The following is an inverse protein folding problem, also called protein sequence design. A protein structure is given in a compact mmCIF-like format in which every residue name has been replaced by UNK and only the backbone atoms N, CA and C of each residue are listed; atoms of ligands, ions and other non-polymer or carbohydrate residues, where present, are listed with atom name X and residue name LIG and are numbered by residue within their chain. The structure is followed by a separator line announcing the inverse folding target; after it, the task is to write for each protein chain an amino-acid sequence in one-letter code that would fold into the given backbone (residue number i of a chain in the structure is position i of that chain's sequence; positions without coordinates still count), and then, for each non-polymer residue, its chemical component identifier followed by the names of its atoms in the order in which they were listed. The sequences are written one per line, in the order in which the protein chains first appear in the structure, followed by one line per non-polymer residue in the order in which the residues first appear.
data_IF_091971086115
#
_entry.id   IF_091971086115
#
_cell.length_a   1.000
_cell.length_b   1.000
_cell.length_c   1.000
_cell.angle_alpha   90.00
_cell.angle_beta   90.00
_cell.angle_gamma   90.00
#
_symmetry.space_group_name_H-M   'P 1'
#
loop_
_entity.id
_entity.type
_entity.pdbx_description
1 polymer ?
#
# COMPACT_ATOMS: atom_id res chain seq x y z
N UNK A 1 0.65 11.93 7.26
CA UNK A 1 1.35 10.98 7.71
C UNK A 1 1.68 10.80 9.16
N UNK A 2 2.37 11.43 9.97
CA UNK A 2 2.63 10.99 11.58
C UNK A 2 1.04 11.66 11.87
N UNK A 3 0.30 12.37 11.81
CA UNK A 3 -0.67 13.36 12.20
C UNK A 3 -1.78 12.81 11.37
N UNK A 4 -1.78 11.79 10.45
CA UNK A 4 -2.46 11.35 9.63
C UNK A 4 -2.99 9.68 10.79
N UNK A 5 -4.40 9.57 11.46
CA UNK A 5 -4.52 8.47 12.17
C UNK A 5 -5.55 7.66 11.69
N UNK A 6 -5.88 7.48 10.04
CA UNK A 6 -6.40 6.63 9.56
C UNK A 6 -6.03 5.00 10.14
N UNK A 7 -7.46 4.35 10.17
CA UNK A 7 -6.99 3.09 10.45
C UNK A 7 -7.45 3.00 11.66
N UNK A 8 -6.94 3.65 12.79
CA UNK A 8 -6.90 3.29 14.45
C UNK A 8 -8.15 2.57 14.82
N UNK A 9 -9.04 3.29 14.29
CA UNK A 9 -10.57 3.05 14.35
C UNK A 9 -11.05 1.57 13.66
N UNK A 10 -10.30 1.31 12.66
CA UNK A 10 -10.90 0.63 11.72
C UNK A 10 -9.97 -0.90 11.81
N UNK A 11 -8.72 -0.65 12.49
CA UNK A 11 -8.40 -2.00 12.34
C UNK A 11 -8.25 -2.58 13.89
N UNK A 12 -8.73 -3.67 14.08
CA UNK A 12 -8.49 -4.31 15.66
C UNK A 12 -6.96 -4.07 15.90
N UNK A 13 -7.09 -4.04 17.52
CA UNK A 13 -5.23 -3.77 17.53
C UNK A 13 -5.07 -5.07 17.83
N UNK A 14 -5.36 -6.14 17.45
CA UNK A 14 -4.96 -7.70 17.68
C UNK A 14 -5.57 -8.68 16.39
N UNK A 15 -4.70 -9.12 15.70
CA UNK A 15 -5.45 -10.59 15.20
C UNK A 15 -4.39 -12.08 15.23
N UNK A 16 -4.99 -12.43 14.50
CA UNK A 16 -4.71 -14.29 14.90
C UNK A 16 -2.98 -13.95 14.34
N UNK A 17 -1.96 -14.33 15.09
CA UNK A 17 -0.33 -14.77 15.06
C UNK A 17 -0.45 -14.96 13.74
N UNK A 18 0.33 -14.88 12.78
CA UNK A 18 1.07 -15.87 11.55
C UNK A 18 2.52 -16.29 11.72
N UNK A 19 2.78 -15.81 12.84
CA UNK A 19 4.78 -16.03 12.73
C UNK A 19 5.35 -14.88 11.86
N UNK A 20 4.59 -13.82 11.41
CA UNK A 20 5.39 -13.11 9.72
C UNK A 20 4.24 -11.81 10.20
N UNK A 21 5.48 -10.63 10.07
CA UNK A 21 4.87 -9.33 10.29
C UNK A 21 4.11 -9.20 8.69
N UNK A 22 3.11 -8.54 8.80
CA UNK A 22 1.63 -8.11 7.90
C UNK A 22 1.84 -6.91 7.67
N UNK A 23 1.72 -6.33 6.44
CA UNK A 23 0.77 -4.85 6.02
C UNK A 23 -0.23 -5.04 5.16
N UNK A 24 -1.56 -4.47 5.86
CA UNK A 24 -2.41 -4.85 5.62
C UNK A 24 -3.32 -3.23 5.16
N UNK A 25 -4.07 -3.16 3.51
CA UNK A 25 -4.34 -1.99 3.40
C UNK A 25 -6.15 -2.66 2.89
N UNK A 26 -6.93 -1.41 3.47
CA UNK A 26 -8.70 -1.31 3.71
C UNK A 26 -8.52 -0.12 2.44
N UNK A 27 -8.70 -0.88 1.25
CA UNK A 27 -9.61 -0.02 0.64
C UNK A 27 -10.96 1.30 0.88
N UNK A 28 -11.74 0.06 1.69
CA UNK A 28 -12.94 0.59 2.39
C UNK A 28 -12.27 2.23 3.27
N UNK A 29 -11.41 1.99 3.89
CA UNK A 29 -11.17 2.51 4.81
C UNK A 29 -9.93 3.66 4.72
N UNK A 30 -9.76 3.97 3.71
CA UNK A 30 -8.21 4.74 3.07
C UNK A 30 -7.10 4.71 3.81
N UNK A 31 -7.17 3.22 4.24
CA UNK A 31 -6.30 2.99 5.54
C UNK A 31 -5.51 2.12 5.17
N UNK A 32 -3.86 1.66 5.98
CA UNK A 32 -3.15 0.65 6.30
C UNK A 32 -2.77 0.25 7.52
N UNK A 33 -2.65 -0.91 8.11
CA UNK A 33 -2.00 -1.10 9.26
C UNK A 33 -0.84 -2.17 9.12
N UNK A 34 -0.24 -1.98 10.23
CA UNK A 34 0.68 -3.03 9.91
C UNK A 34 0.74 -3.72 11.80
N UNK A 35 1.13 -4.93 11.01
CA UNK A 35 1.17 -6.54 12.33
C UNK A 35 2.66 -7.34 12.37
N UNK A 36 2.66 -7.09 14.00
CA UNK A 36 3.84 -7.77 14.05
C UNK A 36 3.53 -9.63 13.99
N UNK A 37 4.32 -10.30 14.08
CA UNK A 37 4.47 -11.96 14.22
C UNK A 37 3.68 -12.37 15.22
N UNK A 38 3.64 -11.53 16.32
CA UNK A 38 2.11 -11.81 17.20
C UNK A 38 0.61 -11.70 16.75
N UNK A 39 0.92 -10.92 15.81
CA UNK A 39 -0.23 -10.21 15.50
C UNK A 39 -0.67 -9.34 16.01
N UNK A 40 0.00 -8.66 16.60
CA UNK A 40 -0.70 -7.00 17.35
C UNK A 40 -0.12 -6.11 16.61
N UNK A 41 -0.83 -4.81 16.70
CA UNK A 41 -0.86 -3.90 15.50
C UNK A 41 0.51 -3.00 15.87
N UNK A 42 1.08 -2.21 15.35
CA UNK A 42 2.08 -1.50 15.49
C UNK A 42 2.20 -0.56 15.09
N UNK A 43 1.56 -0.06 14.15
CA UNK A 43 1.17 0.94 13.10
C UNK A 43 0.23 1.21 12.49
N UNK A 44 -0.93 2.44 12.27
CA UNK A 44 -1.58 2.39 11.09
C UNK A 44 -1.42 3.84 10.80
N UNK A 45 -1.95 3.75 9.12
CA UNK A 45 -1.84 5.47 8.61
C UNK A 45 -2.60 5.43 7.23
N UNK A 46 -2.51 6.23 6.49
CA UNK A 46 -3.60 7.05 5.36
C UNK A 46 -2.96 6.02 4.53
N UNK A 47 -3.82 6.06 3.47
CA UNK A 47 -3.33 4.96 2.24
C UNK A 47 -4.08 5.21 1.04
N UNK A 48 -4.12 5.51 -0.16
CA UNK A 48 -4.65 5.69 -1.45
C UNK A 48 -4.32 4.34 -2.29
N UNK A 49 -5.40 3.47 -2.89
CA UNK A 49 -4.99 2.40 -3.47
C UNK A 49 -5.37 2.88 -5.28
N UNK A 50 -5.47 2.05 -6.17
CA UNK A 50 -6.16 2.30 -7.74
C UNK A 50 -7.78 2.44 -7.49
N UNK A 51 -7.63 3.44 -8.59
CA UNK A 51 -8.80 3.84 -8.75
C UNK A 51 -10.01 2.37 -9.17
N UNK A 52 -11.33 2.69 -9.31
CA UNK A 52 -11.94 2.09 -10.07
C UNK A 52 -11.92 1.14 -10.95
N UNK A 53 -11.94 2.67 -11.64
CA UNK A 53 -11.60 2.64 -13.42
C UNK A 53 -10.78 3.42 -13.52
N UNK A 54 -9.88 3.12 -14.34
CA UNK A 54 -8.96 4.66 -15.10
C UNK A 54 -9.21 4.53 -16.27
N UNK A 55 -9.94 6.12 -16.64
CA UNK A 55 -10.21 6.74 -17.68
C UNK A 55 -9.29 6.76 -19.00
N UNK A 56 -8.49 7.40 -18.30
CA UNK A 56 -7.16 7.44 -19.29
C UNK A 56 -6.39 5.85 -19.49
N UNK A 57 -6.32 5.11 -19.15
CA UNK A 57 -5.90 3.56 -20.25
C UNK A 57 -7.39 3.16 -20.17
N UNK A 58 -8.45 3.50 -19.55
CA UNK A 58 -9.34 2.61 -20.48
C UNK A 58 -9.96 1.36 -19.74
N UNK A 59 -9.41 1.23 -18.61
CA UNK A 59 -9.20 -0.14 -17.56
C UNK A 59 -9.50 -0.27 -16.29
N UNK A 60 -9.96 -0.98 -15.71
CA UNK A 60 -10.32 -1.11 -14.25
C UNK A 60 -8.40 -1.17 -13.59
N UNK A 61 -8.29 -0.43 -13.02
CA UNK A 61 -7.14 -0.31 -11.91
C UNK A 61 -7.12 -0.49 -10.53
N UNK A 62 -8.00 -1.11 -9.98
CA UNK A 62 -7.94 -1.34 -8.46
C UNK A 62 -6.73 -2.14 -8.07
N UNK A 63 -6.34 -2.13 -6.59
CA UNK A 63 -5.11 -2.52 -6.45
C UNK A 63 -5.57 -4.50 -6.23
N UNK A 64 -4.46 -5.34 -6.67
CA UNK A 64 -5.27 -6.28 -6.58
C UNK A 64 -4.82 -6.71 -5.28
N UNK A 65 -6.54 -7.46 -5.06
CA UNK A 65 -7.33 -7.98 -3.90
C UNK A 65 -6.19 -9.20 -3.81
N UNK A 66 -5.81 -9.33 -2.31
CA UNK A 66 -5.71 -10.91 -1.85
C UNK A 66 -4.80 -11.05 -0.93
N UNK A 67 -3.98 -12.19 -0.71
CA UNK A 67 -2.55 -12.19 0.18
C UNK A 67 -1.53 -12.06 -0.36
N UNK A 68 -0.43 -11.64 -0.48
CA UNK A 68 0.77 -11.51 -1.37
C UNK A 68 2.15 -11.44 -0.24
N UNK A 69 3.43 -11.71 -0.96
CA UNK A 69 4.07 -11.42 -0.30
C UNK A 69 5.16 -10.08 -0.69
N UNK A 70 6.12 -9.44 -0.18
CA UNK A 70 7.35 -8.41 -0.71
C UNK A 70 7.86 -9.00 -1.42
N UNK A 71 8.58 -9.20 -2.51
CA UNK A 71 9.67 -9.88 -2.96
C UNK A 71 10.65 -9.06 -3.26
N UNK A 72 10.39 -7.58 -3.51
CA UNK A 72 11.82 -6.74 -4.00
C UNK A 72 11.31 -5.41 -3.11
N UNK A 73 12.45 -4.95 -2.53
CA UNK A 73 12.20 -3.03 -2.45
C UNK A 73 13.52 -2.35 -2.58
N UNK A 74 13.60 -0.88 -2.98
CA UNK A 74 14.32 0.16 -3.24
C UNK A 74 14.04 1.68 -2.44
N UNK A 75 15.10 1.99 -2.74
CA UNK A 75 15.07 3.04 -1.85
C UNK A 75 14.23 4.59 -2.19
N UNK A 76 14.63 5.21 -1.88
CA UNK A 76 14.03 6.92 -1.91
C UNK A 76 14.21 6.70 -3.59
N UNK A 77 14.88 6.64 -4.59
CA UNK A 77 15.27 6.77 -5.73
C UNK A 77 14.50 5.63 -6.73
N UNK A 78 13.51 5.13 -6.28
CA UNK A 78 12.46 3.91 -6.60
C UNK A 78 12.17 4.87 -7.92
N UNK A 79 12.03 4.58 -8.99
CA UNK A 79 11.07 4.97 -10.41
C UNK A 79 10.27 3.46 -10.82
N UNK A 80 8.81 3.69 -11.36
CA UNK A 80 8.60 2.90 -12.14
C UNK A 80 9.33 2.51 -13.10
N UNK A 81 9.06 1.56 -13.82
CA UNK A 81 9.35 1.19 -15.13
C UNK A 81 8.07 0.46 -16.00
N UNK A 82 7.17 0.63 -15.86
CA UNK A 82 6.08 0.39 -15.99
C UNK A 82 4.64 1.52 -15.62
N UNK A 83 4.98 1.85 -14.72
CA UNK A 83 3.19 3.07 -14.17
C UNK A 83 4.16 4.45 -13.65
N UNK A 84 3.38 5.30 -14.22
CA UNK A 84 2.16 4.99 -14.54
C UNK A 84 2.77 4.55 -16.10
N UNK A 85 1.70 3.83 -16.75
CA UNK A 85 2.05 3.94 -18.30
C UNK A 85 1.76 5.53 -19.38
N UNK A 86 0.52 6.25 -19.05
CA UNK A 86 1.16 7.52 -19.57
C UNK A 86 1.60 8.26 -19.73
N UNK A 87 3.06 8.44 -18.44
CA UNK A 87 3.92 9.05 -18.89
C UNK A 87 5.13 8.59 -18.93
N UNK A 88 4.92 7.40 -20.25
CA UNK A 88 5.86 6.62 -20.69
C UNK A 88 7.14 6.12 -19.35
N UNK A 89 6.68 6.15 -18.58
CA UNK A 89 7.59 5.25 -17.28
C UNK A 89 8.14 6.21 -16.62
N UNK A 90 8.74 5.84 -15.47
CA UNK A 90 9.50 6.45 -14.87
C UNK A 90 8.72 7.69 -13.39
N UNK A 91 7.77 7.28 -13.40
CA UNK A 91 7.05 8.00 -12.28
C UNK A 91 7.58 7.93 -11.35
N UNK A 92 7.78 8.36 -10.36
CA UNK A 92 8.74 8.16 -8.85
C UNK A 92 7.86 7.38 -8.15
N UNK A 93 8.59 6.61 -7.47
CA UNK A 93 8.01 5.65 -6.27
C UNK A 93 8.81 5.87 -5.07
N UNK A 94 8.96 6.62 -4.45
CA UNK A 94 10.16 6.32 -3.79
C UNK A 94 9.96 5.41 -2.25
N UNK A 95 10.42 4.94 -2.23
CA UNK A 95 10.85 3.49 -1.27
C UNK A 95 9.77 2.34 -1.31
N UNK A 96 9.92 2.23 -3.02
CA UNK A 96 9.16 0.97 -3.60
C UNK A 96 9.11 -0.30 -2.50
N UNK A 97 7.75 -1.02 -2.42
CA UNK A 97 8.05 -2.55 -2.07
C UNK A 97 6.81 -2.83 -2.59
N UNK A 98 7.37 -3.78 -3.67
CA UNK A 98 6.97 -4.83 -4.28
C UNK A 98 6.15 -6.11 -3.62
N UNK A 99 5.05 -6.41 -4.16
CA UNK A 99 4.45 -7.44 -3.52
C UNK A 99 3.77 -8.21 -4.57
N UNK A 100 3.31 -7.77 -5.95
CA UNK A 100 2.49 -8.26 -6.65
C UNK A 100 3.02 -7.99 -7.86
N UNK A 101 3.44 -8.79 -9.53
CA UNK A 101 3.97 -7.77 -10.56
C UNK A 101 4.59 -6.69 -10.90
N UNK A 102 3.81 -5.37 -10.93
CA UNK A 102 4.10 -4.38 -11.05
C UNK A 102 3.58 -3.59 -9.73
N UNK A 103 2.79 -4.06 -8.79
CA UNK A 103 2.12 -3.47 -8.14
C UNK A 103 2.89 -2.99 -6.66
N UNK A 104 3.22 -2.12 -6.18
CA UNK A 104 3.76 -1.79 -5.12
C UNK A 104 2.85 -0.93 -4.01
N UNK A 105 3.55 -1.03 -3.05
CA UNK A 105 3.53 0.40 -1.41
C UNK A 105 4.59 0.98 -2.25
N UNK A 106 4.45 2.47 -1.94
CA UNK A 106 5.86 3.86 -2.33
C UNK A 106 4.91 5.45 -1.06
N UNK A 107 5.84 6.21 -1.18
CA UNK A 107 5.89 7.10 -0.79
C UNK A 107 4.72 8.04 -1.48
N UNK A 108 4.10 8.91 -1.15
CA UNK A 108 3.35 9.79 -2.65
C UNK A 108 3.05 11.03 -1.43
N UNK A 109 2.83 12.54 -2.29
CA UNK A 109 2.57 13.42 -1.58
C UNK A 109 1.09 13.86 -1.48
N UNK A 110 0.63 13.23 -2.06
CA UNK A 110 -1.08 13.31 -1.66
C UNK A 110 -1.63 11.55 -1.48
N UNK A 111 -2.51 11.68 -0.07
CA UNK A 111 -2.69 10.42 0.51
C UNK A 111 -4.05 11.02 0.81
N UNK A 112 -5.22 10.75 -0.73
CA UNK A 112 -6.74 11.57 -0.32
C UNK A 112 -7.40 10.67 0.35
N UNK A 113 -8.79 11.05 1.05
CA UNK A 113 -9.73 9.75 1.32
C UNK A 113 -10.57 9.42 0.32
N UNK A 114 -9.64 8.70 -0.86
CA UNK A 114 -9.99 8.13 -2.08
C UNK A 114 -9.20 7.57 -2.61
N UNK A 115 -9.40 6.73 -3.34
CA UNK A 115 -8.63 5.95 -4.41
C UNK A 115 -8.34 6.11 -5.47
N UNK A 116 -7.13 6.80 -5.92
CA UNK A 116 -6.98 7.35 -6.88
C UNK A 116 -5.34 6.80 -7.63
N UNK A 117 -4.83 6.02 -7.74
CA UNK A 117 -3.83 5.23 -8.08
C UNK A 117 -4.07 4.63 -8.96
N UNK A 118 -2.87 4.17 -10.06
CA UNK A 118 -3.14 3.24 -10.96
C UNK A 118 -2.71 1.91 -11.01
N UNK A 119 -2.74 1.53 -9.45
CA UNK A 119 -2.86 0.22 -9.01
C UNK A 119 -2.04 -0.07 -7.42
N UNK A 120 -1.04 1.29 -7.49
CA UNK A 120 -0.39 0.79 -6.20
C UNK A 120 -0.90 1.09 -5.20
N UNK A 121 -0.53 1.33 -4.32
CA UNK A 121 -0.89 1.72 -2.22
C UNK A 121 0.26 2.57 -2.83
N UNK A 122 -0.31 4.00 -1.86
CA UNK A 122 0.25 5.19 -2.05
C UNK A 122 0.16 5.36 -0.15
N UNK A 123 1.08 5.95 0.40
CA UNK A 123 1.46 6.28 1.64
C UNK A 123 2.21 7.23 1.52
N UNK A 124 1.83 8.38 3.06
CA UNK A 124 2.60 9.32 3.54
C UNK A 124 4.23 8.99 3.05
N UNK A 125 5.10 10.02 2.50
CA UNK A 125 6.72 9.54 2.72
C UNK A 125 7.22 9.13 4.26
N UNK A 126 6.66 9.79 5.20
CA UNK A 126 7.33 9.68 6.50
C UNK A 126 7.07 8.16 6.76
N UNK A 127 6.01 7.46 6.22
CA UNK A 127 5.42 5.75 6.61
C UNK A 127 5.62 5.40 5.37
N UNK A 128 6.24 5.61 4.39
CA UNK A 128 6.22 4.59 3.26
C UNK A 128 8.46 4.42 3.68
N UNK A 129 9.00 5.43 4.25
CA UNK A 129 10.36 5.54 4.69
C UNK A 129 10.16 4.38 6.19
N UNK A 130 9.72 4.05 6.83
CA UNK A 130 9.71 3.57 7.97
C UNK A 130 9.17 2.19 7.49
N UNK A 131 8.31 2.24 6.93
CA UNK A 131 7.92 0.56 6.59
C UNK A 131 9.20 0.01 5.31
N UNK A 132 9.46 0.91 4.35
CA UNK A 132 10.75 0.36 3.71
C UNK A 132 11.77 -0.31 4.56
N UNK A 133 12.43 0.61 5.68
CA UNK A 133 13.89 0.59 5.98
C UNK A 133 13.29 -0.32 7.53
N UNK A 134 12.32 0.12 8.17
CA UNK A 134 12.09 -0.87 9.37
C UNK A 134 11.11 -2.11 9.91
N UNK A 135 10.32 -1.87 8.71
CA UNK A 135 9.52 -3.24 9.12
C UNK A 135 8.87 -3.55 7.56
N UNK A 136 9.13 -3.63 6.73
CA UNK A 136 8.77 -4.63 5.83
C UNK A 136 10.34 -5.08 5.09
N UNK A 137 10.14 -6.58 5.14
CA UNK A 137 11.10 -7.61 4.30
C UNK A 137 10.70 -8.09 3.83
N UNK A 138 11.42 -8.51 2.41
CA UNK A 138 11.74 -10.11 1.83
C UNK A 138 10.46 -11.28 2.42
N UNK A 139 9.38 -11.17 2.07
CA UNK A 139 8.70 -12.23 2.55
C UNK A 139 7.62 -11.34 3.53
N UNK A 140 7.40 -10.19 3.69
CA UNK A 140 6.90 -9.44 4.63
C UNK A 140 4.92 -9.39 3.82
N UNK A 141 3.89 -10.02 4.50
CA UNK A 141 2.81 -10.38 3.71
C UNK A 141 2.37 -9.12 4.01
N UNK A 142 1.45 -9.23 2.28
CA UNK A 142 0.69 -7.52 2.11
C UNK A 142 -0.32 -8.26 1.78
N UNK A 143 -1.41 -7.52 2.79
CA UNK A 143 -3.38 -7.86 2.69
C UNK A 143 -4.04 -7.29 1.50
N UNK A 144 -4.32 -7.66 1.11
CA UNK A 144 -4.95 -6.27 0.30
C UNK A 144 -6.53 -6.60 0.06
N UNK A 145 -7.33 -5.68 1.65
CA UNK A 145 -8.48 -6.04 1.72
C UNK A 145 -9.63 -5.85 0.63
N UNK A 146 -10.42 -6.38 0.12
CA UNK A 146 -11.64 -6.07 -0.81
C UNK A 146 -12.22 -4.54 -1.08
N UNK A 147 -12.59 -4.52 -1.90
CA UNK A 147 -13.07 -2.98 -2.35
C UNK A 147 -14.47 -2.59 -1.92
N UNK A 148 -15.00 -1.69 -1.76
CA UNK A 148 -16.55 -1.82 -1.51
C UNK A 148 -17.33 -2.00 -3.28
N UNK A 149 -18.55 -2.74 -3.10
CA UNK A 149 -18.93 -3.31 -4.18
C UNK A 149 -19.20 -1.95 -4.88
N UNK A 150 -19.70 -0.57 -4.85
CA UNK A 150 -20.18 0.35 -5.56
C UNK A 150 -18.58 0.93 -6.13
N UNK A 151 -17.65 0.44 -5.70
CA UNK A 151 -16.22 1.40 -5.83
C UNK A 151 -15.64 1.20 -7.22
#
# INVERSE_FOLDING_TARGET
YLKDKRGQNYFPKTIPATGKKQFVFAPVAYAWAAYDETGMRVMTGGASGGQGFCEDVGQPCRTVVGTFRVYKKRGAECRSGEFPVETTGGGKMPYCMYFYQGYTIHAAFEVPYANTSHGCVRVWPSAAKWLNEEFITRGTQVVILPYPKNA
#
